data_IF_711924193898
#
_entry.id   IF_711924193898
#
_cell.length_a   1.000
_cell.length_b   1.000
_cell.length_c   1.000
_cell.angle_alpha   90.00
_cell.angle_beta   90.00
_cell.angle_gamma   90.00
#
_symmetry.space_group_name_H-M   'P 1'
#
loop_
_entity.id
_entity.type
_entity.pdbx_description
1 polymer ?
#
# COMPACT_ATOMS: atom_id res chain seq x y z
N UNK A 1 -21.88 17.68 26.44
CA UNK A 1 -22.51 16.66 26.92
C UNK A 1 -23.11 14.91 26.97
N UNK A 2 -23.12 14.18 27.46
CA UNK A 2 -23.25 12.79 27.63
C UNK A 2 -24.82 12.89 27.05
N UNK A 3 -24.96 11.33 26.80
CA UNK A 3 -26.12 10.75 26.49
C UNK A 3 -26.97 10.93 27.66
N UNK A 4 -28.19 11.18 27.80
CA UNK A 4 -29.64 10.60 28.78
C UNK A 4 -29.61 9.59 29.23
N UNK A 5 -29.46 8.85 30.63
CA UNK A 5 -29.49 7.76 31.12
C UNK A 5 -30.99 7.23 30.53
N UNK A 6 -31.01 5.49 30.24
CA UNK A 6 -31.99 4.64 29.85
C UNK A 6 -32.31 3.93 31.42
N UNK A 7 -33.34 4.35 32.41
CA UNK A 7 -33.74 3.87 33.16
C UNK A 7 -34.54 2.37 32.66
N UNK A 8 -34.43 0.99 33.17
CA UNK A 8 -35.51 0.29 32.73
C UNK A 8 -36.92 0.35 33.47
N UNK A 9 -37.18 1.33 34.47
CA UNK A 9 -38.54 1.89 35.01
C UNK A 9 -39.08 2.59 34.19
N UNK A 10 -38.18 3.47 33.65
CA UNK A 10 -39.27 4.64 32.92
C UNK A 10 -39.96 4.16 31.19
N UNK A 11 -39.09 2.56 31.52
CA UNK A 11 -39.61 2.34 29.78
C UNK A 11 -40.70 1.14 30.02
N UNK A 12 -41.40 0.94 30.92
CA UNK A 12 -42.34 0.00 31.65
C UNK A 12 -43.61 1.43 31.39
N UNK A 13 -43.38 2.94 31.88
CA UNK A 13 -44.24 3.73 31.82
C UNK A 13 -44.38 4.32 30.67
N UNK A 14 -43.33 4.05 29.54
CA UNK A 14 -43.68 5.01 28.44
C UNK A 14 -43.86 6.07 27.99
N UNK A 15 -43.69 6.95 28.82
CA UNK A 15 -43.62 8.67 29.38
C UNK A 15 -43.19 9.15 27.78
N UNK A 16 -43.56 10.55 27.31
CA UNK A 16 -42.71 11.17 26.51
C UNK A 16 -41.21 11.57 26.75
N UNK A 17 -40.92 11.79 28.05
CA UNK A 17 -39.41 12.01 28.42
C UNK A 17 -38.87 10.84 28.44
N UNK A 18 -39.21 9.44 28.47
CA UNK A 18 -38.84 8.69 28.60
C UNK A 18 -38.14 7.95 26.63
N UNK A 19 -39.61 8.56 25.66
CA UNK A 19 -39.22 8.77 24.17
C UNK A 19 -38.12 9.22 23.97
N UNK A 20 -38.24 10.78 24.43
CA UNK A 20 -36.99 11.51 24.16
C UNK A 20 -36.05 11.02 24.32
N UNK A 21 -35.83 10.80 25.45
CA UNK A 21 -34.60 9.78 25.95
C UNK A 21 -33.78 8.99 24.80
N UNK A 22 -35.24 7.81 24.62
CA UNK A 22 -35.07 6.83 23.63
C UNK A 22 -34.36 7.24 22.32
N UNK A 23 -35.00 8.68 21.82
CA UNK A 23 -34.65 8.86 20.88
C UNK A 23 -33.14 9.66 20.32
N UNK A 24 -32.85 10.44 21.75
CA UNK A 24 -31.61 10.89 21.38
C UNK A 24 -30.15 9.99 21.74
N UNK A 25 -30.91 8.88 22.01
CA UNK A 25 -29.72 6.89 21.44
C UNK A 25 -29.86 7.12 20.41
N UNK A 26 -31.41 6.54 19.93
CA UNK A 26 -31.23 6.30 18.50
C UNK A 26 -30.42 7.36 17.55
N UNK A 27 -30.54 8.17 17.30
CA UNK A 27 -29.90 9.98 16.69
C UNK A 27 -28.43 8.97 16.56
N UNK A 28 -27.93 8.95 17.95
CA UNK A 28 -26.37 8.71 18.17
C UNK A 28 -26.11 7.21 17.60
N UNK A 29 -26.88 6.44 17.64
CA UNK A 29 -26.31 5.09 17.05
C UNK A 29 -26.75 5.45 15.46
N UNK A 30 -27.52 6.12 15.12
CA UNK A 30 -27.47 6.22 13.79
C UNK A 30 -26.04 6.80 13.23
N UNK A 31 -25.69 8.23 13.69
CA UNK A 31 -24.58 8.72 13.66
C UNK A 31 -23.71 8.21 13.52
N UNK A 32 -23.24 6.95 14.46
CA UNK A 32 -22.18 5.93 14.76
C UNK A 32 -21.96 4.98 13.44
N UNK A 33 -23.27 4.79 13.15
CA UNK A 33 -23.45 3.63 12.07
C UNK A 33 -22.63 4.28 10.60
N UNK A 34 -23.46 5.55 10.58
CA UNK A 34 -22.55 6.19 9.10
C UNK A 34 -20.79 6.73 9.25
N UNK A 35 -20.54 7.10 10.75
CA UNK A 35 -19.64 7.11 10.86
C UNK A 35 -18.55 5.93 10.60
N UNK A 36 -18.79 4.98 11.01
CA UNK A 36 -18.25 3.82 11.01
C UNK A 36 -18.33 3.11 9.44
N UNK A 37 -18.78 3.60 8.73
CA UNK A 37 -19.06 3.16 7.41
C UNK A 37 -18.55 4.21 6.16
N UNK A 38 -17.92 5.07 6.99
CA UNK A 38 -17.25 6.18 6.15
C UNK A 38 -15.77 6.01 6.83
N UNK A 39 -15.20 5.31 8.19
CA UNK A 39 -13.92 5.08 8.28
C UNK A 39 -13.55 3.81 7.52
N UNK A 40 -14.81 2.77 7.34
CA UNK A 40 -14.26 1.57 6.40
C UNK A 40 -13.67 1.59 5.51
N UNK A 41 -14.42 2.88 4.78
CA UNK A 41 -13.98 3.14 3.16
C UNK A 41 -13.00 4.43 2.96
N UNK A 42 -12.92 5.05 3.96
CA UNK A 42 -11.38 5.50 4.21
C UNK A 42 -10.09 4.47 4.80
N UNK A 43 -10.41 3.83 5.44
CA UNK A 43 -9.61 2.47 5.72
C UNK A 43 -9.06 1.42 4.87
N UNK A 44 -10.08 1.44 4.13
CA UNK A 44 -9.79 0.98 2.64
C UNK A 44 -9.01 1.43 1.48
N UNK A 45 -9.10 2.53 1.45
CA UNK A 45 -8.84 3.82 0.50
C UNK A 45 -6.95 4.32 1.20
N UNK A 46 -6.37 4.08 2.32
CA UNK A 46 -5.57 3.64 3.35
C UNK A 46 -4.88 2.39 2.95
N UNK A 47 -5.25 1.47 3.19
CA UNK A 47 -4.80 0.00 2.51
C UNK A 47 -4.57 -0.06 1.24
N UNK A 48 -5.09 0.43 0.30
CA UNK A 48 -5.02 0.30 -1.23
C UNK A 48 -3.42 1.61 -1.53
N UNK A 49 -3.36 2.49 -0.86
CA UNK A 49 -2.51 3.53 -1.19
C UNK A 49 -1.12 2.59 -0.33
N UNK A 50 -0.87 2.48 1.05
CA UNK A 50 -0.23 1.78 1.46
C UNK A 50 0.25 0.59 0.28
N UNK A 51 -0.52 -0.15 -0.67
CA UNK A 51 -0.46 -1.39 -1.01
C UNK A 51 -0.04 -0.88 -2.28
N UNK A 52 0.14 0.23 -3.09
CA UNK A 52 0.33 0.75 -4.34
C UNK A 52 1.73 1.34 -4.24
N UNK A 53 1.88 1.88 -2.60
CA UNK A 53 3.82 2.27 -2.81
C UNK A 53 3.93 0.75 -2.39
N UNK A 54 3.88 0.25 -1.69
CA UNK A 54 4.72 -1.44 -1.46
C UNK A 54 5.20 -2.05 -2.99
N UNK A 55 3.91 -1.99 -3.64
CA UNK A 55 4.22 -2.36 -5.30
C UNK A 55 5.62 -1.34 -6.10
N UNK A 56 5.51 -0.56 -5.67
CA UNK A 56 6.10 0.51 -6.41
C UNK A 56 7.35 0.63 -6.19
N UNK A 57 8.05 0.69 -4.45
CA UNK A 57 9.42 -0.19 -3.93
C UNK A 57 9.75 -1.30 -4.41
N UNK A 58 8.82 -2.03 -4.22
CA UNK A 58 9.44 -3.53 -4.78
C UNK A 58 9.83 -3.66 -6.54
N UNK A 59 8.98 -3.06 -7.31
CA UNK A 59 9.30 -2.58 -8.75
C UNK A 59 10.44 -1.80 -8.93
N UNK A 60 10.82 -0.93 -7.76
CA UNK A 60 12.27 0.15 -7.93
C UNK A 60 13.61 -0.85 -7.41
N UNK A 61 13.57 -1.51 -6.39
CA UNK A 61 13.84 -2.71 -5.56
C UNK A 61 14.55 -3.50 -7.15
N UNK A 62 13.69 -4.64 -7.85
CA UNK A 62 13.95 -5.21 -8.51
C UNK A 62 15.06 -4.50 -9.72
N UNK A 63 14.75 -3.87 -9.94
CA UNK A 63 15.76 -2.14 -11.34
C UNK A 63 16.63 -2.70 -10.82
N UNK A 64 17.24 -1.63 -9.43
CA UNK A 64 18.01 -1.72 -8.89
C UNK A 64 18.83 -3.27 -8.46
N UNK A 65 18.23 -3.89 -8.11
CA UNK A 65 18.81 -5.60 -8.62
C UNK A 65 19.58 -6.59 -9.82
N UNK A 66 18.38 -5.80 -10.66
CA UNK A 66 19.00 -6.13 -12.50
C UNK A 66 20.11 -5.39 -12.74
N UNK A 67 20.23 -4.07 -12.57
CA UNK A 67 21.64 -2.99 -12.73
C UNK A 67 22.55 -3.74 -12.55
N UNK A 68 23.69 -3.86 -13.67
CA UNK A 68 24.72 -4.28 -13.93
C UNK A 68 25.96 -3.01 -14.54
N UNK A 69 26.99 -2.56 -13.81
CA UNK A 69 27.64 -1.92 -14.55
C UNK A 69 28.88 -2.35 -15.55
N UNK A 70 28.62 -1.34 -16.84
CA UNK A 70 30.29 -2.11 -17.42
C UNK A 70 30.96 -1.30 -17.17
N UNK A 71 32.39 -1.41 -16.94
CA UNK A 71 33.23 -0.43 -16.67
C UNK A 71 34.14 -0.41 -18.15
N UNK A 72 35.21 0.47 -18.25
CA UNK A 72 36.25 0.61 -19.11
C UNK A 72 37.49 -0.61 -19.16
N UNK A 73 38.04 -1.35 -19.39
CA UNK A 73 38.84 -2.22 -19.35
C UNK A 73 38.36 -3.73 -18.94
N UNK A 74 39.64 -5.03 -19.38
CA UNK A 74 39.11 -6.03 -19.32
C UNK A 74 39.62 -6.55 -17.63
N UNK A 75 39.21 -5.63 -16.62
CA UNK A 75 39.40 -6.31 -15.29
C UNK A 75 38.74 -4.66 -14.25
N UNK A 76 37.65 -5.58 -13.46
CA UNK A 76 37.63 -4.01 -12.64
C UNK A 76 38.67 -4.15 -11.41
N UNK A 77 38.61 -2.33 -10.87
CA UNK A 77 38.72 -1.85 -10.04
C UNK A 77 37.98 -2.75 -8.27
N UNK A 78 38.83 -2.55 -7.24
CA UNK A 78 37.76 -2.77 -6.14
C UNK A 78 36.85 -1.58 -5.90
N UNK A 79 37.16 -0.69 -5.91
CA UNK A 79 36.23 0.41 -5.66
C UNK A 79 34.97 -0.07 -7.02
N UNK A 80 35.02 0.10 -7.87
CA UNK A 80 34.01 -0.18 -9.07
C UNK A 80 33.36 -1.41 -8.50
N UNK A 81 33.98 -2.63 -8.54
CA UNK A 81 32.96 -3.78 -7.75
C UNK A 81 32.33 -3.11 -6.52
N UNK A 82 32.76 -2.64 -6.05
CA UNK A 82 32.25 -1.92 -4.73
C UNK A 82 30.87 -1.30 -4.71
N UNK A 83 31.27 -0.32 -5.89
CA UNK A 83 30.21 0.63 -6.47
C UNK A 83 28.71 -0.10 -7.51
N UNK A 84 29.21 -0.92 -7.79
CA UNK A 84 28.52 -1.60 -8.61
C UNK A 84 27.63 -2.77 -7.62
N UNK A 85 28.19 -3.09 -6.72
CA UNK A 85 27.63 -4.34 -6.05
C UNK A 85 26.29 -3.21 -4.82
N UNK A 86 26.60 -1.57 -4.73
CA UNK A 86 26.04 -0.91 -3.89
C UNK A 86 24.59 -0.95 -4.67
N UNK A 87 23.87 -0.93 -5.64
CA UNK A 87 22.45 -0.94 -6.30
C UNK A 87 21.93 -2.15 -5.75
N UNK A 88 22.84 -3.71 -5.98
CA UNK A 88 22.21 -4.64 -4.89
C UNK A 88 21.79 -4.44 -3.25
N UNK A 89 22.80 -3.86 -3.11
CA UNK A 89 22.83 -3.63 -1.30
C UNK A 89 21.46 -2.48 -0.98
N UNK A 90 21.32 -1.79 -1.69
CA UNK A 90 20.02 -0.45 -1.86
C UNK A 90 18.60 -1.76 -1.81
N UNK A 91 18.78 -2.22 -3.22
CA UNK A 91 18.25 -3.72 -3.47
C UNK A 91 17.59 -4.10 -2.01
N UNK A 92 18.51 -4.82 -1.39
CA UNK A 92 18.15 -5.40 -0.69
C UNK A 92 17.03 -4.66 0.71
N UNK A 93 18.22 -3.59 1.57
CA UNK A 93 17.59 -2.88 2.11
C UNK A 93 15.98 -3.00 1.99
N UNK A 94 15.90 -1.82 0.91
CA UNK A 94 14.41 -2.00 0.36
C UNK A 94 13.73 -3.01 0.67
N UNK A 95 13.90 -3.96 0.21
CA UNK A 95 13.40 -5.31 0.09
C UNK A 95 12.81 -5.49 1.68
N UNK A 96 13.91 -5.83 2.32
CA UNK A 96 13.90 -6.14 3.58
C UNK A 96 12.80 -4.95 4.49
N UNK A 97 12.80 -3.40 4.68
CA UNK A 97 11.95 -2.27 4.66
C UNK A 97 10.59 -2.27 4.37
N UNK A 98 10.49 -3.51 3.05
CA UNK A 98 8.91 -3.53 2.52
C UNK A 98 8.11 -5.29 3.31
N UNK A 99 9.08 -5.98 3.48
CA UNK A 99 8.17 -7.01 4.56
C UNK A 99 7.20 -6.62 5.79
N UNK A 100 8.05 -6.08 6.52
CA UNK A 100 7.02 -5.35 7.73
C UNK A 100 5.77 -4.81 7.01
N UNK A 101 5.64 -3.72 5.94
CA UNK A 101 4.61 -3.05 5.60
C UNK A 101 3.69 -3.93 5.05
N UNK A 102 4.13 -5.02 3.53
CA UNK A 102 3.37 -6.47 3.32
C UNK A 102 2.79 -6.92 4.44
N UNK A 103 3.40 -7.29 5.36
CA UNK A 103 2.57 -7.33 6.49
C UNK A 103 1.35 -7.15 7.36
N UNK A 104 2.10 -5.65 7.48
CA UNK A 104 0.74 -4.50 8.01
C UNK A 104 -0.78 -4.71 6.54
N UNK A 105 0.04 -4.90 5.69
CA UNK A 105 -1.30 -4.88 4.60
C UNK A 105 -2.27 -5.99 4.45
N UNK A 106 -1.46 -7.39 4.54
CA UNK A 106 -1.93 -8.43 4.28
C UNK A 106 -3.12 -8.93 5.37
N UNK A 107 -2.48 -8.34 6.79
CA UNK A 107 -3.88 -8.11 8.03
C UNK A 107 -4.59 -7.16 8.37
N UNK A 108 -4.38 -6.19 7.60
CA UNK A 108 -4.95 -5.20 7.41
C UNK A 108 -7.07 -5.30 7.01
N UNK A 109 -7.11 -6.32 6.59
CA UNK A 109 -8.91 -6.44 6.28
C UNK A 109 -9.26 -7.01 8.07
N UNK A 110 -8.50 -7.69 8.31
CA UNK A 110 -8.69 -9.26 9.56
C UNK A 110 -8.57 -8.30 10.89
N UNK A 111 -7.30 -7.45 11.26
CA UNK A 111 -7.07 -5.88 11.84
C UNK A 111 -7.94 -5.26 12.50
N UNK A 112 -8.46 -4.65 11.09
CA UNK A 112 -9.62 -3.33 11.15
C UNK A 112 -10.45 -3.52 10.31
N UNK A 113 -10.71 -3.58 9.21
CA UNK A 113 -11.64 -3.70 8.38
C UNK A 113 -13.14 -4.46 8.50
N UNK A 114 -12.73 -5.81 8.73
CA UNK A 114 -13.69 -7.19 9.16
C UNK A 114 -14.02 -6.80 10.74
N UNK A 115 -13.01 -6.15 11.65
CA UNK A 115 -13.91 -5.79 12.84
C UNK A 115 -15.11 -5.02 12.97
N UNK A 116 -14.76 -4.07 12.16
CA UNK A 116 -15.53 -2.69 11.84
C UNK A 116 -16.96 -3.16 11.38
N UNK A 117 -16.78 -3.61 10.47
CA UNK A 117 -18.17 -4.21 9.94
C UNK A 117 -18.75 -4.96 10.62
N UNK A 118 -18.04 -6.02 11.50
CA UNK A 118 -18.52 -6.87 12.27
C UNK A 118 -19.40 -6.50 12.93
N UNK A 119 -18.80 -5.31 14.10
CA UNK A 119 -19.81 -3.84 15.12
C UNK A 119 -20.90 -3.85 14.47
N UNK A 120 -20.65 -3.28 13.01
CA UNK A 120 -21.69 -2.38 12.57
C UNK A 120 -22.82 -3.72 12.21
N UNK A 121 -22.46 -4.82 11.33
CA UNK A 121 -23.75 -5.65 11.32
C UNK A 121 -24.53 -6.57 12.46
N UNK A 122 -23.60 -6.56 13.05
CA UNK A 122 -24.15 -7.55 14.40
C UNK A 122 -24.30 -6.60 15.31
N UNK A 123 -23.62 -5.67 15.96
CA UNK A 123 -24.14 -4.76 17.24
C UNK A 123 -25.49 -3.99 17.03
N UNK A 124 -24.79 -2.98 15.60
CA UNK A 124 -26.18 -1.73 15.81
C UNK A 124 -27.01 -2.43 14.75
N UNK A 125 -26.90 -3.39 13.98
CA UNK A 125 -28.02 -4.43 13.27
C UNK A 125 -28.84 -5.06 14.29
N UNK A 126 -27.72 -5.71 15.56
CA UNK A 126 -29.13 -6.19 16.46
C UNK A 126 -30.11 -5.28 17.20
N UNK A 127 -29.40 -4.19 17.30
CA UNK A 127 -30.49 -2.82 17.71
C UNK A 127 -31.39 -2.28 16.58
N UNK A 128 -31.01 -2.27 15.49
CA UNK A 128 -32.17 -2.15 14.43
C UNK A 128 -33.21 -2.87 14.81
N UNK A 129 -32.89 -4.26 14.87
CA UNK A 129 -34.20 -5.64 14.89
C UNK A 129 -34.74 -5.02 15.93
N UNK A 130 -34.06 -5.04 16.99
CA UNK A 130 -34.71 -4.75 18.31
C UNK A 130 -35.76 -3.43 18.37
N UNK A 131 -35.48 -2.46 17.71
CA UNK A 131 -36.48 -1.47 17.32
C UNK A 131 -37.42 -1.82 16.97
N UNK A 132 -37.48 -2.39 15.66
CA UNK A 132 -38.80 -2.96 14.62
C UNK A 132 -39.58 -3.60 15.96
N UNK A 133 -39.21 -4.64 16.54
CA UNK A 133 -40.02 -5.34 17.66
C UNK A 133 -40.32 -4.54 18.71
N UNK A 134 -39.79 -3.94 18.87
CA UNK A 134 -40.34 -2.67 20.07
C UNK A 134 -41.36 -2.13 19.37
N UNK A 135 -41.22 -1.29 18.03
CA UNK A 135 -42.60 -0.80 17.54
C UNK A 135 -44.02 -1.04 17.36
N UNK A 136 -43.36 -2.73 16.66
CA UNK A 136 -44.10 -3.50 16.47
C UNK A 136 -45.18 -4.18 17.64
N UNK A 137 -44.59 -4.22 18.76
CA UNK A 137 -45.68 -4.55 20.17
C UNK A 137 -45.69 -3.04 20.81
N UNK A 138 -45.87 -2.32 20.63
CA UNK A 138 -46.08 -0.73 20.70
C UNK A 138 -46.90 -0.47 19.87
N UNK A 139 -47.08 -0.26 18.62
CA UNK A 139 -48.56 -0.30 18.34
C UNK A 139 -49.35 -0.92 18.27
N UNK A 140 -49.34 -2.42 18.60
CA UNK A 140 -50.18 -3.59 19.07
C UNK A 140 -51.22 -3.41 20.41
N UNK A 141 -49.93 -2.70 20.88
CA UNK A 141 -50.20 -2.53 22.58
C UNK A 141 -51.32 -1.14 22.70
N UNK A 142 -50.88 0.00 21.94
CA UNK A 142 -51.91 1.04 21.90
C UNK A 142 -53.16 0.48 20.98
N UNK A 143 -53.27 0.22 20.11
CA UNK A 143 -55.27 -0.82 20.00
C UNK A 143 -54.99 -1.38 20.41
N UNK A 144 -54.65 -1.92 22.01
CA UNK A 144 -55.44 -3.23 22.07
C UNK A 144 -55.91 -2.68 23.50
N UNK A 145 -55.22 -1.32 23.92
CA UNK A 145 -55.52 -0.50 25.24
C UNK A 145 -56.68 0.34 24.62
N UNK A 146 -56.23 1.11 23.34
CA UNK A 146 -58.24 1.52 23.08
C UNK A 146 -59.46 0.70 22.89
N UNK A 147 -59.38 -0.65 21.98
CA UNK A 147 -59.99 -1.69 22.53
C UNK A 147 -60.35 -1.70 24.23
N UNK A 148 -59.98 -2.26 24.93
CA UNK A 148 -60.14 -2.00 26.39
C UNK A 148 -60.44 -0.68 26.85
N UNK A 149 -60.27 0.72 26.93
CA UNK A 149 -61.15 1.15 27.44
C UNK A 149 -62.51 1.92 26.64
N UNK A 150 -62.79 1.04 25.21
CA UNK A 150 -64.17 1.27 24.83
C UNK A 150 -65.25 0.33 25.12
N UNK A 151 -64.65 -0.54 26.04
CA UNK A 151 -65.46 -1.65 27.16
C UNK A 151 -66.07 -1.09 27.58
N UNK A 152 -67.77 -1.18 27.39
CA UNK A 152 -68.81 -0.77 28.79
C UNK A 152 -69.17 -0.84 29.56
N UNK A 153 -68.87 -0.69 30.87
CA UNK A 153 -68.88 -1.04 32.34
C UNK A 153 -70.50 -1.59 32.37
N UNK A 154 -71.46 -1.46 31.46
CA UNK A 154 -72.82 -2.35 31.49
C UNK A 154 -72.41 -4.17 30.72
N UNK A 155 -71.24 -4.20 30.41
CA UNK A 155 -71.03 -5.79 30.08
C UNK A 155 -71.13 -6.59 31.26
N UNK A 156 -71.45 -8.09 30.78
CA UNK A 156 -71.23 -8.89 32.15
C UNK A 156 -69.91 -8.96 32.59
N UNK A 157 -69.53 -9.16 33.63
CA UNK A 157 -68.72 -9.60 34.99
C UNK A 157 -67.28 -10.27 34.19
N UNK A 158 -67.40 -11.61 33.53
CA UNK A 158 -66.90 -12.22 32.59
C UNK A 158 -66.29 -11.74 31.81
N UNK A 159 -67.38 -10.70 30.80
CA UNK A 159 -66.87 -9.85 29.66
C UNK A 159 -65.40 -8.98 30.30
N UNK A 160 -66.06 -8.15 31.31
CA UNK A 160 -65.01 -7.42 31.61
C UNK A 160 -63.61 -8.17 32.21
N UNK A 161 -63.82 -9.40 33.05
CA UNK A 161 -62.60 -9.79 33.99
C UNK A 161 -61.75 -10.62 32.25
N UNK A 162 -62.47 -11.28 31.33
CA UNK A 162 -61.77 -11.11 29.82
C UNK A 162 -60.96 -10.22 29.63
N UNK A 163 -61.68 -8.94 29.08
CA UNK A 163 -60.61 -7.82 28.87
C UNK A 163 -59.20 -7.64 29.60
N UNK A 164 -59.10 -7.69 31.42
CA UNK A 164 -58.81 -7.18 32.01
C UNK A 164 -57.66 -8.65 31.72
N UNK A 165 -57.78 -9.42 31.61
CA UNK A 165 -56.96 -10.33 31.71
C UNK A 165 -56.11 -10.67 30.40
N UNK A 166 -57.00 -10.07 29.17
CA UNK A 166 -55.65 -9.81 27.66
C UNK A 166 -55.30 -8.63 28.01
N UNK A 167 -55.74 -7.55 28.00
CA UNK A 167 -54.76 -6.42 28.70
C UNK A 167 -53.59 -6.09 29.88
N UNK A 168 -53.96 -7.62 30.48
CA UNK A 168 -52.86 -7.97 30.91
C UNK A 168 -51.53 -8.66 30.94
N UNK A 169 -52.19 -9.45 30.00
CA UNK A 169 -51.19 -10.48 28.92
C UNK A 169 -50.37 -9.32 28.05
N UNK A 170 -51.16 -8.70 26.85
CA UNK A 170 -50.47 -7.72 26.18
C UNK A 170 -50.07 -6.57 26.80
N UNK A 171 -49.94 -6.00 27.96
CA UNK A 171 -49.17 -5.39 28.50
C UNK A 171 -47.85 -5.70 28.94
N UNK A 172 -47.45 -6.85 29.34
CA UNK A 172 -46.42 -8.06 29.84
C UNK A 172 -45.51 -8.03 28.41
N UNK A 173 -46.20 -8.36 27.79
CA UNK A 173 -45.36 -8.71 26.11
C UNK A 173 -44.91 -7.06 25.67
N UNK A 174 -45.39 -5.99 25.44
CA UNK A 174 -45.14 -4.62 25.30
C UNK A 174 -43.90 -4.24 26.28
N UNK A 175 -43.96 -4.37 27.67
CA UNK A 175 -42.85 -4.49 28.69
C UNK A 175 -42.14 -5.23 28.51
N UNK A 176 -41.94 -6.26 28.03
CA UNK A 176 -40.52 -7.31 27.93
C UNK A 176 -40.17 -6.75 26.62
N UNK A 177 -40.57 -6.38 25.61
CA UNK A 177 -40.22 -5.91 24.40
C UNK A 177 -39.66 -4.46 24.58
N UNK A 178 -39.84 -3.63 25.38
CA UNK A 178 -39.45 -2.24 26.06
C UNK A 178 -38.16 -2.43 26.98
N UNK A 179 -37.96 -3.40 27.97
CA UNK A 179 -36.85 -3.90 28.40
C UNK A 179 -35.51 -4.49 27.44
N UNK A 180 -36.10 -5.30 26.70
CA UNK A 180 -34.88 -5.79 25.70
C UNK A 180 -34.75 -4.61 24.77
N UNK A 181 -35.45 -3.84 24.72
CA UNK A 181 -34.91 -2.81 23.64
C UNK A 181 -34.07 -2.06 24.25
N UNK A 182 -34.20 -1.12 25.10
CA UNK A 182 -33.45 -0.29 26.28
C UNK A 182 -32.20 -1.23 27.06
N UNK A 183 -31.95 -2.22 26.65
CA UNK A 183 -31.12 -3.52 27.00
C UNK A 183 -30.21 -3.19 25.58
N UNK A 184 -30.73 -4.16 24.98
CA UNK A 184 -29.92 -3.52 23.43
C UNK A 184 -28.89 -2.43 23.09
N UNK A 185 -29.81 -1.21 23.82
CA UNK A 185 -29.14 -0.08 23.11
C UNK A 185 -27.72 0.15 24.23
N UNK A 186 -28.19 0.00 25.33
CA UNK A 186 -26.81 0.25 26.54
C UNK A 186 -26.13 -0.72 26.45
N UNK A 187 -26.15 -1.78 25.99
CA UNK A 187 -25.10 -3.31 25.48
C UNK A 187 -23.97 -2.48 24.54
N UNK A 188 -24.82 -1.92 23.64
CA UNK A 188 -24.01 -1.73 22.25
C UNK A 188 -23.58 -0.22 22.68
N UNK A 189 -23.96 0.68 23.70
CA UNK A 189 -23.30 1.55 24.00
C UNK A 189 -21.84 1.42 24.79
N UNK A 190 -21.84 0.23 25.27
CA UNK A 190 -20.70 -0.27 26.44
C UNK A 190 -20.15 -1.05 25.20
N UNK A 191 -20.13 -1.90 24.61
CA UNK A 191 -19.34 -2.55 23.34
C UNK A 191 -18.61 -1.28 22.73
N UNK A 192 -19.51 -0.57 22.00
CA UNK A 192 -18.70 0.67 21.49
C UNK A 192 -17.43 1.07 22.10
N UNK A 193 -17.26 1.23 23.16
CA UNK A 193 -15.92 1.72 23.86
C UNK A 193 -15.06 0.43 23.80
N UNK A 194 -15.11 -0.84 23.38
CA UNK A 194 -13.88 -1.47 23.29
C UNK A 194 -13.78 -2.67 21.85
N UNK A 195 -15.19 -2.85 21.54
CA UNK A 195 -15.17 -3.54 19.97
C UNK A 195 -14.96 -2.76 18.83
N UNK A 196 -14.94 -1.67 19.53
CA UNK A 196 -14.75 -0.50 17.61
C UNK A 196 -13.35 0.02 18.13
N UNK A 197 -13.13 0.57 19.42
CA UNK A 197 -11.85 0.86 19.84
C UNK A 197 -10.28 0.18 19.34
N UNK A 198 -10.69 -1.07 19.93
CA UNK A 198 -9.18 -2.18 19.90
C UNK A 198 -8.87 -2.32 17.85
N UNK A 199 -9.90 -2.47 17.34
CA UNK A 199 -9.31 -2.96 15.91
C UNK A 199 -8.31 -1.27 15.53
N UNK A 200 -8.96 -0.23 15.99
CA UNK A 200 -8.14 0.75 15.62
C UNK A 200 -6.91 0.71 16.47
N UNK A 201 -6.58 0.52 17.46
CA UNK A 201 -5.53 0.42 18.29
C UNK A 201 -4.85 -0.57 17.84
N UNK A 202 -4.82 -1.21 17.81
CA UNK A 202 -4.18 -2.66 16.54
C UNK A 202 -3.69 -2.78 15.30
N UNK A 203 -4.11 -1.97 14.50
CA UNK A 203 -3.77 -1.58 13.36
C UNK A 203 -2.48 -0.33 13.32
N UNK A 204 -2.77 0.59 14.75
CA UNK A 204 -1.93 1.71 14.24
C UNK A 204 -0.97 0.75 15.37
N UNK A 205 -0.95 -0.23 16.20
CA UNK A 205 0.51 -0.64 16.52
C UNK A 205 1.20 -1.61 15.80
N UNK A 206 0.12 -2.43 14.35
CA UNK A 206 1.02 -2.90 13.25
C UNK A 206 1.81 -1.71 12.59
N UNK A 207 1.35 -0.92 12.10
CA UNK A 207 1.98 0.87 11.74
C UNK A 207 3.40 1.34 12.37
N UNK A 208 3.16 1.13 14.03
CA UNK A 208 4.31 1.43 14.54
C UNK A 208 5.08 0.76 14.64
N UNK A 209 4.90 -0.62 14.98
CA UNK A 209 5.79 -1.91 14.72
C UNK A 209 6.62 -1.78 13.20
N UNK A 210 6.01 -1.67 12.29
CA UNK A 210 6.56 -1.32 10.60
C UNK A 210 7.51 0.24 10.73
N UNK A 211 7.26 0.73 11.35
CA UNK A 211 8.35 1.98 11.30
C UNK A 211 9.41 1.72 12.50
N UNK A 212 9.20 1.02 13.20
CA UNK A 212 10.34 0.63 14.26
C UNK A 212 11.62 -0.20 13.54
N UNK A 213 10.87 -1.08 12.80
CA UNK A 213 11.55 -1.70 12.25
C UNK A 213 12.50 -1.66 10.94
N UNK A 214 12.00 -0.06 10.36
CA UNK A 214 12.48 0.60 8.99
C UNK A 214 13.38 1.17 10.06
N UNK A 215 13.33 1.86 10.94
CA UNK A 215 14.37 2.67 11.67
C UNK A 215 15.60 1.97 12.20
N UNK A 216 14.85 0.34 12.77
CA UNK A 216 16.29 -0.13 12.99
C UNK A 216 16.84 -0.77 12.19
N UNK A 217 16.60 -0.88 10.44
CA UNK A 217 17.10 -1.29 9.55
C UNK A 217 17.98 -0.32 8.94
N UNK A 218 17.35 0.90 8.73
CA UNK A 218 18.75 2.51 8.89
C UNK A 218 19.77 2.58 9.57
N UNK A 219 19.49 2.13 11.01
CA UNK A 219 20.57 2.14 11.68
C UNK A 219 21.70 1.08 11.38
N UNK A 220 21.29 0.03 10.93
CA UNK A 220 22.05 -1.47 10.58
C UNK A 220 22.76 -0.75 9.37
N UNK A 221 21.90 -0.53 8.25
CA UNK A 221 22.85 0.07 7.42
C UNK A 221 23.52 1.14 7.15
N UNK A 222 23.84 2.09 8.07
CA UNK A 222 24.95 2.99 8.70
C UNK A 222 25.76 2.95 8.41
N UNK A 223 26.96 1.86 8.91
CA UNK A 223 28.26 1.77 9.03
C UNK A 223 28.06 1.24 7.23
N UNK A 224 27.62 0.96 6.04
CA UNK A 224 27.45 0.56 5.12
C UNK A 224 27.65 1.65 4.19
N UNK A 225 26.47 2.53 4.66
CA UNK A 225 26.36 3.98 4.27
C UNK A 225 27.70 4.75 3.77
N UNK A 226 28.79 4.74 4.96
CA UNK A 226 29.03 5.59 5.64
C UNK A 226 30.99 5.16 4.51
N UNK A 227 30.96 3.52 4.59
CA UNK A 227 32.20 3.56 3.93
C UNK A 227 31.87 3.54 1.97
N UNK A 228 30.58 3.43 1.82
CA UNK A 228 30.04 3.78 0.34
C UNK A 228 30.40 4.81 -0.02
N UNK A 229 29.97 5.98 1.09
CA UNK A 229 30.51 7.46 0.82
C UNK A 229 31.91 7.31 0.57
N UNK A 230 32.63 7.31 1.59
CA UNK A 230 34.25 7.15 1.19
C UNK A 230 34.63 6.40 -0.55
N UNK A 231 34.19 5.37 -0.44
CA UNK A 231 34.76 4.59 -1.85
C UNK A 231 34.05 5.48 -3.01
N UNK A 232 32.61 6.59 -2.83
CA UNK A 232 32.71 7.13 -4.03
C UNK A 232 33.81 8.68 -4.06
N UNK A 233 34.30 9.01 -3.20
CA UNK A 233 34.74 10.14 -2.74
C UNK A 233 36.31 9.74 -3.39
N UNK A 234 36.49 8.55 -3.23
CA UNK A 234 38.06 8.14 -3.92
C UNK A 234 37.77 7.96 -6.04
N UNK A 235 36.85 7.18 -6.38
CA UNK A 235 36.58 7.52 -7.79
C UNK A 235 36.57 8.27 -7.95
N UNK A 236 35.49 9.66 -7.52
CA UNK A 236 35.42 10.73 -7.62
C UNK A 236 36.76 11.57 -7.76
N UNK A 237 37.93 11.02 -6.87
CA UNK A 237 39.55 11.64 -6.85
C UNK A 237 40.10 10.87 -7.87
N UNK A 238 40.28 9.63 -8.18
CA UNK A 238 40.66 9.00 -9.11
C UNK A 238 40.15 9.48 -10.86
N UNK A 239 39.12 10.14 -10.76
CA UNK A 239 38.21 10.07 -12.15
C UNK A 239 39.02 11.49 -12.48
N UNK A 240 39.26 12.42 -11.72
CA UNK A 240 40.01 14.09 -11.69
C UNK A 240 41.44 13.81 -11.96
N UNK A 241 42.31 12.33 -11.90
CA UNK A 241 43.44 12.37 -11.98
C UNK A 241 43.56 11.67 -13.06
N UNK A 242 42.70 10.75 -13.82
CA UNK A 242 42.64 10.18 -15.14
C UNK A 242 42.38 10.95 -16.31
N UNK A 243 41.18 11.79 -15.83
CA UNK A 243 40.73 12.50 -16.90
C UNK A 243 42.24 13.44 -17.10
N UNK A 244 42.84 14.02 -15.98
CA UNK A 244 43.57 14.92 -16.43
C UNK A 244 45.28 14.17 -17.17
N UNK A 245 44.85 13.11 -17.18
CA UNK A 245 45.90 12.80 -17.97
C UNK A 245 46.09 11.71 -19.03
N UNK A 246 44.28 11.43 -19.45
CA UNK A 246 43.75 11.14 -21.15
C UNK A 246 43.50 12.27 -21.83
N UNK A 247 43.38 13.73 -20.76
CA UNK A 247 43.49 15.17 -21.56
C UNK A 247 44.95 15.14 -22.36
N UNK A 248 46.28 15.17 -21.40
CA UNK A 248 47.44 14.98 -21.86
C UNK A 248 48.05 14.17 -22.98
N UNK A 249 47.15 12.95 -22.80
CA UNK A 249 47.56 11.85 -23.76
C UNK A 249 47.00 12.58 -24.63
N UNK A 250 45.80 12.76 -24.94
CA UNK A 250 45.13 13.53 -26.00
C UNK A 250 45.49 14.63 -26.80
N UNK A 251 46.49 15.76 -25.98
CA UNK A 251 47.21 17.28 -26.44
C UNK A 251 48.15 16.32 -26.81
N UNK A 252 49.48 15.21 -26.31
CA UNK A 252 50.65 15.01 -26.69
C UNK A 252 50.66 14.18 -28.47
N UNK A 253 49.32 13.22 -28.34
CA UNK A 253 48.80 12.19 -30.03
C UNK A 253 48.85 13.32 -30.69
N UNK A 254 48.00 14.47 -30.27
CA UNK A 254 47.07 15.94 -31.39
C UNK A 254 48.80 16.97 -31.87
N UNK A 255 49.57 17.09 -30.97
CA UNK A 255 51.03 17.61 -31.30
C UNK A 255 51.85 17.26 -32.05
N UNK A 256 51.68 15.68 -32.11
CA UNK A 256 53.11 14.72 -32.50
C UNK A 256 52.63 14.57 -34.16
N UNK A 257 52.14 14.90 -34.71
CA UNK A 257 51.40 15.00 -36.33
C UNK A 257 52.19 14.38 -37.21
N UNK A 258 53.26 14.97 -37.07
CA UNK A 258 54.59 14.72 -38.05
C UNK A 258 55.59 13.10 -37.69
N UNK A 259 55.57 13.10 -36.10
CA UNK A 259 56.60 11.64 -35.80
C UNK A 259 55.78 10.31 -35.26
N UNK A 260 54.24 10.32 -34.95
CA UNK A 260 53.41 9.94 -34.66
C UNK A 260 52.89 8.74 -35.28
N UNK A 261 53.65 7.98 -36.24
CA UNK A 261 53.36 6.61 -37.06
C UNK A 261 52.75 6.09 -36.08
N UNK A 262 51.28 5.65 -36.32
CA UNK A 262 50.21 4.05 -35.19
C UNK A 262 51.43 3.39 -35.28
N UNK A 263 51.80 2.18 -34.43
CA UNK A 263 52.36 1.28 -34.58
C UNK A 263 52.18 -0.04 -34.96
N UNK A 264 52.35 -0.23 -36.44
CA UNK A 264 51.72 -0.49 -37.51
C UNK A 264 53.07 -1.28 -38.40
N UNK A 265 53.04 -2.89 -38.81
CA UNK A 265 53.74 -2.93 -39.66
C UNK A 265 53.55 -2.70 -41.02
N UNK A 266 52.63 -1.94 -41.51
CA UNK A 266 52.08 -1.76 -42.43
C UNK A 266 52.86 -0.27 -43.22
N UNK A 267 53.05 0.42 -44.53
CA UNK A 267 53.11 1.37 -44.67
C UNK A 267 52.46 2.26 -45.19
N UNK A 268 51.23 1.82 -45.36
CA UNK A 268 49.94 2.77 -44.97
C UNK A 268 48.50 1.65 -45.01
N UNK A 269 48.04 2.09 -44.38
CA UNK A 269 46.75 1.55 -44.13
C UNK A 269 45.34 2.44 -43.48
N UNK A 270 44.30 1.84 -44.03
CA UNK A 270 42.76 2.67 -43.72
C UNK A 270 41.94 2.56 -44.98
N UNK A 271 40.61 3.00 -44.32
CA UNK A 271 39.57 2.56 -45.06
C UNK A 271 40.13 3.18 -46.74
N UNK A 272 39.40 2.54 -47.52
CA UNK A 272 39.22 2.91 -48.99
C UNK A 272 37.90 2.65 -49.57
N UNK A 273 37.13 3.05 -50.13
CA UNK A 273 36.54 2.72 -51.29
C UNK A 273 36.62 2.37 -52.51
N UNK A 274 36.66 1.12 -52.93
CA UNK A 274 37.02 0.43 -53.70
C UNK A 274 35.61 -0.04 -54.93
N UNK A 275 36.06 0.20 -56.30
CA UNK A 275 34.55 0.10 -57.30
C UNK A 275 34.73 -0.97 -57.55
N UNK A 276 33.67 -1.84 -57.37
CA UNK A 276 33.45 -3.66 -57.55
C UNK A 276 32.89 -3.27 -58.89
N UNK A 277 32.83 -3.75 -59.89
CA UNK A 277 32.11 -4.19 -60.75
C UNK A 277 31.01 -5.46 -61.11
N UNK A 278 30.08 -5.16 -61.08
CA UNK A 278 29.14 -6.13 -60.83
C UNK A 278 28.33 -6.46 -62.64
N UNK A 279 27.41 -7.15 -62.54
CA UNK A 279 27.08 -8.08 -63.80
C UNK A 279 25.75 -6.68 -64.53
N UNK A 280 25.07 -6.13 -63.25
CA UNK A 280 24.46 -5.24 -63.79
C UNK A 280 24.44 -3.72 -62.55
N UNK A 281 25.64 -3.20 -63.24
CA UNK A 281 26.79 -1.97 -62.38
C UNK A 281 27.77 -2.14 -62.22
N UNK A 282 28.04 -1.05 -60.86
CA UNK A 282 28.97 -0.99 -60.11
C UNK A 282 28.89 -0.45 -59.17
N UNK A 283 29.59 -0.92 -57.53
CA UNK A 283 29.04 -0.68 -56.39
C UNK A 283 30.42 -0.17 -55.76
N UNK A 284 30.46 0.79 -54.80
CA UNK A 284 31.64 1.25 -53.77
C UNK A 284 31.75 0.35 -52.43
N UNK A 285 32.49 -0.52 -52.25
CA UNK A 285 32.82 -1.21 -51.32
C UNK A 285 33.30 -0.40 -50.79
N UNK A 286 33.87 -0.17 -49.36
CA UNK A 286 34.04 -0.04 -47.93
C UNK A 286 34.99 -1.05 -47.80
N UNK A 287 36.50 -0.82 -47.81
CA UNK A 287 37.38 -2.39 -47.24
C UNK A 287 38.35 -1.64 -46.27
N UNK A 288 39.20 -2.09 -45.22
CA UNK A 288 39.93 -1.66 -44.44
C UNK A 288 41.21 -2.77 -45.27
N UNK A 289 41.81 -1.59 -45.84
CA UNK A 289 43.10 -1.77 -46.67
C UNK A 289 44.57 -1.64 -45.77
N UNK A 290 45.60 -2.63 -46.03
CA UNK A 290 46.63 -2.41 -45.91
C UNK A 290 47.83 -2.54 -47.21
N UNK A 291 49.07 -1.90 -46.78
CA UNK A 291 50.04 -1.63 -48.05
C UNK A 291 51.31 -1.75 -46.92
N UNK A 292 52.08 -2.78 -47.56
CA UNK A 292 53.40 -2.99 -47.43
C UNK A 292 54.33 -2.60 -48.40
N UNK A 293 55.29 -2.02 -48.56
CA UNK A 293 56.44 -1.34 -49.19
C UNK A 293 57.74 -2.29 -49.38
N UNK A 294 58.02 -3.42 -48.29
CA UNK A 294 59.28 -4.01 -48.68
C UNK A 294 58.68 -5.49 -49.77
N UNK A 295 57.37 -6.07 -49.37
CA UNK A 295 57.01 -7.05 -50.14
C UNK A 295 55.98 -6.12 -51.40
N UNK A 296 55.75 -4.73 -50.99
CA UNK A 296 54.49 -4.42 -52.20
C UNK A 296 53.16 -5.62 -52.48
N UNK A 297 52.79 -5.88 -50.97
CA UNK A 297 51.66 -6.16 -50.97
C UNK A 297 50.85 -5.27 -50.70
N UNK A 298 49.09 -5.61 -51.28
CA UNK A 298 48.33 -4.63 -51.07
C UNK A 298 47.14 -5.92 -50.17
N UNK A 299 46.31 -5.49 -48.98
CA UNK A 299 45.55 -6.98 -48.98
C UNK A 299 44.06 -5.63 -48.24
N UNK A 300 43.43 -6.32 -48.50
CA UNK A 300 42.13 -5.99 -48.30
C UNK A 300 41.07 -6.75 -47.20
N UNK A 301 40.85 -6.04 -45.97
CA UNK A 301 40.41 -7.10 -45.29
C UNK A 301 38.24 -6.62 -45.01
N UNK A 302 37.77 -7.56 -44.93
CA UNK A 302 36.08 -7.83 -45.25
C UNK A 302 35.88 -6.73 -43.96
N UNK A 303 34.86 -5.99 -44.22
CA UNK A 303 34.86 -5.36 -43.20
C UNK A 303 33.48 -5.06 -42.34
N UNK A 304 32.52 -6.29 -42.66
CA UNK A 304 31.57 -6.63 -41.90
C UNK A 304 31.30 -8.05 -41.20
N UNK A 305 32.18 -7.53 -40.36
CA UNK A 305 31.83 -8.63 -38.86
C UNK A 305 30.77 -7.84 -38.12
N UNK A 306 29.31 -8.39 -38.53
CA UNK A 306 27.59 -8.02 -37.80
C UNK A 306 28.64 -8.44 -36.32
N UNK A 307 28.81 -7.82 -35.18
CA UNK A 307 28.68 -8.29 -33.85
C UNK A 307 27.23 -9.18 -33.57
N UNK A 308 27.48 -10.39 -33.58
CA UNK A 308 26.71 -11.42 -32.70
C UNK A 308 25.82 -10.52 -31.29
N UNK A 309 24.82 -9.95 -31.53
CA UNK A 309 24.16 -10.02 -30.46
C UNK A 309 23.93 -11.16 -29.44
N UNK A 310 24.79 -10.83 -28.56
CA UNK A 310 25.06 -11.58 -27.08
C UNK A 310 23.80 -11.53 -26.64
N UNK A 311 22.95 -12.54 -26.30
CA UNK A 311 21.44 -13.01 -25.65
C UNK A 311 22.11 -12.57 -24.14
#
# INVERSE_FOLDING_TARGET
MGLPTLEFSDSLLDSPEFRERLQCHEIELERTNRFIKDLIKDGNMLISALNSLSLAVQRFSRSLQEFQFECIGDAETDDEINIAQSLKEFSQLLSTMEEERKRLIQNADDVLISPLEKFRKEQIGAVKEGKKQFDKETERYYSLQEKYLSVSSKKKESQLHEADSQMNKDRKIFYDASLQYVFKIQEVQERKKFEFVEPLLAFLQGLFTSYHEGYELACEFEPYKQQLQFNLQNARNNFESTRAEVERLMKRIRSAEDDFKAPSCFTMEGFLYIQEKRPLGSVWTRYYCTYEKSSKMFTMGNTEVRPASRQ
#
